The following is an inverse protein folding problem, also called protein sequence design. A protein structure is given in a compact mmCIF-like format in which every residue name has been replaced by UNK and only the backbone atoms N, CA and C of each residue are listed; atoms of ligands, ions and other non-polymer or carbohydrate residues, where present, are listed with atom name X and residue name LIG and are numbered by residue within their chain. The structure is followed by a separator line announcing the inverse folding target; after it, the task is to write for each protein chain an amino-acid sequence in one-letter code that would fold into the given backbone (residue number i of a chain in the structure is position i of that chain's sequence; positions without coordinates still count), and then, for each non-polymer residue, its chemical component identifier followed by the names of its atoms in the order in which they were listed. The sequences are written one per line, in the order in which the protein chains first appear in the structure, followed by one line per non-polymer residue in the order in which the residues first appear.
data_IF_501953204010
#
_entry.id   IF_501953204010
#
_cell.length_a   1.000
_cell.length_b   1.000
_cell.length_c   1.000
_cell.angle_alpha   90.00
_cell.angle_beta   90.00
_cell.angle_gamma   90.00
#
_symmetry.space_group_name_H-M   'P 1'
#
loop_
_entity.id
_entity.type
_entity.pdbx_description
1 polymer ?
#
# COMPACT_ATOMS: atom_id res chain seq x y z
N UNK A 1 16.26 2.71 9.89
CA UNK A 1 15.54 1.23 10.88
C UNK A 1 14.71 1.63 11.66
N UNK A 2 13.59 1.12 12.12
CA UNK A 2 12.84 1.04 12.94
C UNK A 2 11.41 2.61 12.87
N UNK A 3 11.54 2.77 11.37
CA UNK A 3 10.05 3.49 11.11
C UNK A 3 8.97 2.26 11.35
N UNK A 4 9.03 1.29 11.25
CA UNK A 4 7.64 0.23 11.54
C UNK A 4 7.93 -0.18 12.81
N UNK A 5 6.72 0.08 13.57
CA UNK A 5 6.75 -1.12 15.15
C UNK A 5 6.27 -2.17 15.04
N UNK A 6 7.23 -3.30 15.41
CA UNK A 6 6.82 -4.34 15.49
C UNK A 6 5.41 -4.94 16.14
N UNK A 7 5.03 -4.42 17.29
CA UNK A 7 3.51 -4.80 17.86
C UNK A 7 2.50 -3.86 17.11
N UNK A 8 2.15 -4.64 16.87
CA UNK A 8 0.71 -4.19 15.98
C UNK A 8 -0.91 -3.66 16.51
N UNK A 9 -0.92 -2.92 16.47
CA UNK A 9 -2.54 -2.16 17.21
C UNK A 9 -3.94 -2.07 16.70
N UNK A 10 -3.71 -2.13 14.97
CA UNK A 10 -5.18 -2.11 14.58
C UNK A 10 -4.98 -3.04 13.64
N UNK A 11 -6.23 -3.07 12.89
CA UNK A 11 -6.76 -4.02 11.33
C UNK A 11 -5.79 -4.22 10.43
N UNK A 12 -4.88 -3.07 9.93
CA UNK A 12 -4.51 -2.62 9.22
C UNK A 12 -3.10 -3.39 9.61
N UNK A 13 -1.74 -3.95 8.57
CA UNK A 13 -0.77 -4.52 9.30
C UNK A 13 0.11 -3.60 8.90
N UNK A 14 0.86 -3.33 9.96
CA UNK A 14 2.00 -2.30 10.11
C UNK A 14 3.26 -3.02 8.92
N UNK A 15 3.50 -1.69 8.16
CA UNK A 15 4.08 -1.22 6.73
C UNK A 15 4.36 -0.42 6.04
N UNK A 16 4.04 -0.42 5.16
CA UNK A 16 4.63 0.56 4.05
C UNK A 16 3.06 1.25 3.51
N UNK A 17 2.70 2.28 3.71
CA UNK A 17 2.10 3.04 2.64
C UNK A 17 2.80 3.99 1.63
N UNK A 18 2.39 3.54 0.07
CA UNK A 18 2.79 4.84 -0.77
C UNK A 18 1.72 4.68 -1.58
N UNK A 19 1.82 6.31 -2.06
CA UNK A 19 1.04 6.73 -3.37
C UNK A 19 1.43 6.75 -4.70
N UNK A 20 0.56 5.89 -5.53
CA UNK A 20 1.78 5.60 -6.68
C UNK A 20 0.54 5.94 -7.93
N UNK A 21 0.78 6.37 -9.38
CA UNK A 21 -0.14 6.11 -10.38
C UNK A 21 0.16 5.34 -11.34
N UNK A 22 -0.35 5.15 -12.14
CA UNK A 22 -0.44 4.18 -13.65
C UNK A 22 -0.34 2.67 -13.41
N UNK A 23 0.21 1.51 -14.32
CA UNK A 23 -0.25 0.35 -13.91
C UNK A 23 1.17 0.12 -13.03
N UNK A 24 1.00 -0.58 -12.32
CA UNK A 24 1.63 -0.94 -10.92
C UNK A 24 2.51 -2.52 -11.55
N UNK A 25 1.71 -3.02 -12.25
CA UNK A 25 1.78 -4.71 -12.48
C UNK A 25 2.88 -5.21 -12.24
N UNK A 26 3.55 -4.40 -12.98
CA UNK A 26 4.72 -5.16 -13.12
C UNK A 26 6.27 -5.16 -12.08
N UNK A 27 5.82 -3.50 -11.06
CA UNK A 27 6.42 -3.15 -9.90
C UNK A 27 6.08 -4.10 -9.06
N UNK A 28 4.73 -4.74 -9.07
CA UNK A 28 3.97 -5.26 -7.77
C UNK A 28 4.22 -6.96 -7.61
N UNK A 29 5.18 -7.55 -8.93
CA UNK A 29 5.10 -8.73 -9.07
C UNK A 29 6.11 -9.21 -8.01
N UNK A 30 7.20 -8.27 -7.74
CA UNK A 30 7.76 -8.85 -7.01
C UNK A 30 8.00 -8.90 -5.81
N UNK A 31 7.12 -8.47 -4.97
CA UNK A 31 5.70 -8.26 -3.56
C UNK A 31 4.61 -9.01 -4.12
N UNK A 32 5.14 -10.47 -2.51
CA UNK A 32 4.12 -11.28 -2.77
C UNK A 32 2.78 -11.26 -2.13
N UNK A 33 2.91 -9.74 -1.15
CA UNK A 33 1.37 -9.20 -0.48
C UNK A 33 1.25 -7.71 -0.36
N UNK A 34 0.94 -7.42 -1.75
CA UNK A 34 0.53 -5.99 -1.60
C UNK A 34 -0.92 -5.76 -1.85
N UNK A 35 -1.42 -4.54 -1.33
CA UNK A 35 -3.20 -4.51 -0.97
C UNK A 35 -2.87 -3.15 -1.53
N UNK A 36 -3.75 -2.85 -2.90
CA UNK A 36 -3.62 -1.72 -3.42
C UNK A 36 -5.59 -1.34 -3.45
N UNK A 37 -5.66 0.07 -3.38
CA UNK A 37 -6.53 0.91 -2.84
C UNK A 37 -6.90 2.14 -4.05
N UNK A 38 -7.74 1.86 -4.52
CA UNK A 38 -7.93 2.88 -5.93
C UNK A 38 -8.22 4.36 -5.01
N UNK A 39 -8.29 5.20 -5.76
CA UNK A 39 -8.22 6.71 -4.97
C UNK A 39 -9.63 6.95 -6.01
N UNK A 40 -9.72 6.80 -6.61
CA UNK A 40 -11.02 7.22 -7.29
C UNK A 40 -12.37 7.00 -6.53
N UNK A 41 -12.05 5.71 -5.51
CA UNK A 41 -13.32 5.23 -4.62
C UNK A 41 -13.49 6.15 -3.44
N UNK A 42 -12.41 7.27 -3.37
CA UNK A 42 -12.57 8.31 -2.44
C UNK A 42 -12.38 9.94 -2.94
N UNK A 43 -12.27 10.20 -3.98
CA UNK A 43 -12.06 11.26 -4.76
C UNK A 43 -12.54 11.51 -6.18
N UNK A 44 -13.37 12.26 -6.01
CA UNK A 44 -13.88 12.06 -8.09
C UNK A 44 -13.23 13.68 -8.49
N UNK A 45 -11.97 13.71 -8.04
CA UNK A 45 -11.23 14.60 -9.31
C UNK A 45 -10.20 13.72 -10.40
N UNK A 46 -10.40 14.25 -11.36
CA UNK A 46 -9.87 13.20 -12.45
C UNK A 46 -8.59 13.29 -11.89
N UNK A 47 -7.84 13.71 -11.66
CA UNK A 47 -6.29 13.64 -11.09
C UNK A 47 -6.28 12.19 -10.00
N UNK A 48 -7.18 11.78 -9.30
CA UNK A 48 -7.01 10.53 -8.49
C UNK A 48 -7.56 9.71 -9.56
N UNK A 49 -8.16 9.77 -10.27
CA UNK A 49 -8.84 8.19 -11.30
C UNK A 49 -7.75 7.33 -11.67
N UNK A 50 -6.28 7.92 -11.90
CA UNK A 50 -5.28 6.34 -12.37
C UNK A 50 -4.42 6.29 -10.90
N UNK A 51 -4.91 7.10 -9.77
CA UNK A 51 -4.08 7.04 -8.34
C UNK A 51 -4.25 6.02 -7.68
N UNK A 52 -3.65 4.97 -6.96
CA UNK A 52 -3.61 4.13 -5.55
C UNK A 52 -3.19 4.23 -4.95
N UNK A 53 -3.26 3.59 -3.97
CA UNK A 53 -2.19 3.90 -2.01
C UNK A 53 -1.92 2.03 -2.24
N UNK A 54 -0.94 1.99 -2.47
CA UNK A 54 -0.31 0.55 -2.46
C UNK A 54 -0.02 0.32 -0.70
N UNK A 55 -0.08 -0.62 -0.38
CA UNK A 55 0.02 -0.81 1.21
C UNK A 55 1.12 -2.66 1.11
N UNK A 56 2.48 -2.06 1.59
CA UNK A 56 3.40 -3.48 1.54
C UNK A 56 3.39 -3.76 3.35
N UNK A 57 2.26 -4.61 3.78
CA UNK A 57 2.16 -5.47 4.86
C UNK A 57 3.71 -6.27 5.39
N UNK A 58 4.55 -5.30 6.08
CA UNK A 58 5.26 -6.59 6.75
C UNK A 58 5.36 -7.74 7.22
N UNK A 59 5.49 -8.79 7.14
CA UNK A 59 5.82 -10.00 8.32
C UNK A 59 7.06 -9.87 9.07
N UNK A 60 6.81 -9.29 10.19
CA UNK A 60 7.85 -9.84 11.00
C UNK A 60 8.09 -11.02 11.71
N UNK A 61 9.48 -12.04 11.11
CA UNK A 61 9.62 -12.94 11.63
C UNK A 61 9.94 -12.72 12.18
N UNK A 62 9.03 -13.44 13.84
CA UNK A 62 10.04 -13.44 15.25
C UNK A 62 11.07 -14.02 15.31
#
# INVERSE_FOLDING_TARGET
KGKIAKKQQHDLKNGILYLKGGDLTEELKKYTSATLYDLSTYFEEDFYDTKKVVHLGMKFKG
#
